data_IF_490187263207
#
_entry.id   IF_490187263207
#
_cell.length_a   1.000
_cell.length_b   1.000
_cell.length_c   1.000
_cell.angle_alpha   90.00
_cell.angle_beta   90.00
_cell.angle_gamma   90.00
#
_symmetry.space_group_name_H-M   'P 1'
#
loop_
_entity.id
_entity.type
_entity.pdbx_description
1 polymer ?
#
# COMPACT_ATOMS: atom_id res chain seq x y z
N UNK A 1 1.83 31.13 25.00
CA UNK A 1 3.52 30.05 24.29
C UNK A 1 1.83 29.40 23.34
N UNK A 2 2.48 29.55 22.13
CA UNK A 2 1.44 28.16 21.42
C UNK A 2 1.79 27.38 21.44
N UNK A 3 1.51 25.64 22.00
CA UNK A 3 1.37 24.51 21.97
C UNK A 3 1.55 24.27 20.40
N UNK A 4 2.64 24.63 19.82
CA UNK A 4 2.80 24.11 18.10
C UNK A 4 3.18 22.39 18.28
N UNK A 5 2.17 21.55 18.22
CA UNK A 5 2.42 20.16 18.81
C UNK A 5 2.83 19.82 17.34
N UNK A 6 4.18 19.40 17.42
CA UNK A 6 4.94 19.05 15.54
C UNK A 6 3.95 18.02 15.14
N UNK A 7 3.46 18.07 13.77
CA UNK A 7 3.03 17.41 12.89
C UNK A 7 3.85 15.70 13.12
N UNK A 8 2.99 15.08 13.82
CA UNK A 8 3.98 13.75 14.17
C UNK A 8 4.42 12.73 12.85
N UNK A 9 5.69 12.49 12.93
CA UNK A 9 6.79 12.18 11.61
C UNK A 9 6.21 11.23 10.99
N UNK A 10 5.99 10.94 9.61
CA UNK A 10 5.76 10.01 8.87
C UNK A 10 6.83 8.72 9.23
N UNK A 11 6.31 7.88 8.96
CA UNK A 11 7.09 6.58 9.09
C UNK A 11 7.99 6.13 7.73
N UNK A 12 8.99 5.80 8.25
CA UNK A 12 10.17 5.19 7.14
C UNK A 12 9.09 3.87 6.35
N UNK A 13 9.19 3.71 4.90
CA UNK A 13 8.57 3.14 4.46
C UNK A 13 9.48 3.26 2.72
N UNK A 14 9.13 2.01 1.90
CA UNK A 14 10.16 1.58 0.49
C UNK A 14 8.60 1.72 -0.30
N UNK A 15 8.84 2.42 -1.45
CA UNK A 15 7.97 2.09 -2.68
C UNK A 15 8.54 0.87 -3.93
N UNK A 16 8.20 -0.21 -3.48
CA UNK A 16 8.27 -0.86 -5.09
C UNK A 16 7.31 -0.40 -6.31
N UNK A 17 8.11 -0.05 -7.17
CA UNK A 17 7.28 0.58 -8.69
C UNK A 17 7.89 -0.56 -10.05
N UNK A 18 6.57 -0.87 -10.72
CA UNK A 18 6.51 -1.75 -11.55
C UNK A 18 5.91 -1.26 -12.79
N UNK A 19 6.58 -1.17 -13.85
CA UNK A 19 6.07 -0.45 -15.12
C UNK A 19 4.71 -1.54 -15.06
N UNK A 20 4.35 -2.83 -15.20
CA UNK A 20 2.80 -2.91 -15.15
C UNK A 20 2.51 -3.69 -14.21
N UNK A 21 0.87 -3.72 -13.88
CA UNK A 21 0.78 -4.28 -13.10
C UNK A 21 0.36 -5.62 -12.94
N UNK A 22 0.75 -6.24 -13.83
CA UNK A 22 0.73 -7.99 -13.67
C UNK A 22 2.56 -8.22 -13.11
N UNK A 23 3.34 -7.49 -13.21
CA UNK A 23 4.52 -7.65 -12.92
C UNK A 23 4.63 -7.52 -11.67
N UNK A 24 4.08 -6.43 -11.23
CA UNK A 24 3.76 -5.85 -9.99
C UNK A 24 2.83 -7.25 -8.90
N UNK A 25 1.90 -7.66 -9.17
CA UNK A 25 1.36 -8.84 -8.76
C UNK A 25 2.30 -9.97 -8.64
N UNK A 26 2.84 -10.06 -9.56
CA UNK A 26 4.21 -11.58 -9.94
C UNK A 26 4.73 -11.09 -8.80
N UNK A 27 5.55 -9.79 -8.65
CA UNK A 27 6.96 -9.63 -8.03
C UNK A 27 6.49 -9.49 -6.15
N UNK A 28 5.33 -8.88 -6.12
CA UNK A 28 4.68 -9.01 -5.06
C UNK A 28 4.69 -10.52 -4.04
N UNK A 29 4.03 -11.38 -5.15
CA UNK A 29 3.85 -12.58 -4.47
C UNK A 29 4.69 -13.00 -4.24
N UNK A 30 6.07 -13.16 -4.84
CA UNK A 30 7.56 -13.80 -5.03
C UNK A 30 8.31 -13.48 -3.58
N UNK A 31 7.85 -11.87 -3.18
CA UNK A 31 8.49 -11.48 -2.02
C UNK A 31 7.46 -12.08 -0.98
N UNK A 32 6.31 -12.37 -0.92
CA UNK A 32 5.12 -12.41 0.30
C UNK A 32 6.16 -14.13 0.38
N UNK A 33 5.90 -14.56 -0.85
CA UNK A 33 6.40 -16.04 -0.55
C UNK A 33 7.68 -16.65 0.48
N UNK A 34 8.65 -15.73 -0.36
CA UNK A 34 9.83 -15.65 0.44
C UNK A 34 10.31 -15.18 1.88
N UNK A 35 9.44 -14.14 2.01
CA UNK A 35 9.23 -13.53 3.19
C UNK A 35 8.37 -14.22 4.30
N UNK A 36 7.35 -14.88 4.07
CA UNK A 36 6.11 -15.83 5.03
C UNK A 36 7.00 -16.92 5.50
N UNK A 37 8.57 -17.55 5.08
CA UNK A 37 9.15 -18.39 5.59
C UNK A 37 10.15 -17.99 6.91
N UNK A 38 10.31 -16.56 7.12
CA UNK A 38 11.08 -15.89 7.89
C UNK A 38 9.86 -15.51 8.98
N UNK A 39 9.18 -14.49 8.79
CA UNK A 39 8.79 -13.83 9.38
C UNK A 39 7.10 -13.55 8.82
N UNK A 40 5.95 -12.84 10.04
CA UNK A 40 4.90 -12.50 9.57
C UNK A 40 4.45 -11.82 8.45
N UNK A 41 3.92 -11.64 7.43
CA UNK A 41 3.93 -10.56 6.37
C UNK A 41 1.79 -10.53 6.21
N UNK A 42 2.03 -9.01 6.37
CA UNK A 42 0.63 -8.53 6.56
C UNK A 42 -0.03 -7.52 5.32
N UNK A 43 -0.54 -7.77 4.03
CA UNK A 43 -0.87 -7.42 3.40
C UNK A 43 -2.06 -6.72 3.14
N UNK A 44 -2.32 -5.17 3.30
CA UNK A 44 -2.93 -4.16 3.75
C UNK A 44 -3.43 -3.75 2.10
N UNK A 45 -4.82 -3.78 1.73
CA UNK A 45 -5.35 -3.10 1.22
C UNK A 45 -6.24 -1.92 1.21
N UNK A 46 -6.54 -0.56 0.63
CA UNK A 46 -7.05 0.32 0.87
C UNK A 46 -8.69 0.18 0.47
N UNK A 47 -8.80 -0.70 -0.45
CA UNK A 47 -10.14 -0.50 -1.32
C UNK A 47 -10.57 -2.33 -1.19
N UNK A 48 -11.54 -2.26 -1.06
CA UNK A 48 -12.17 -3.69 -0.92
C UNK A 48 -12.42 -4.29 -2.60
N UNK A 49 -12.81 -3.59 -3.41
CA UNK A 49 -12.39 -4.68 -4.74
C UNK A 49 -10.85 -4.97 -4.71
N UNK A 50 -9.74 -4.12 -4.61
CA UNK A 50 -8.25 -4.23 -4.87
C UNK A 50 -7.93 -5.88 -3.82
N UNK A 51 -8.77 -5.93 -2.55
CA UNK A 51 -7.95 -7.34 -1.50
C UNK A 51 -8.73 -7.94 -2.14
N UNK A 52 -9.88 -7.96 -2.75
CA UNK A 52 -10.45 -9.34 -2.88
C UNK A 52 -9.83 -9.85 -4.37
N UNK A 53 -9.40 -8.72 -5.33
CA UNK A 53 -8.62 -9.21 -6.38
C UNK A 53 -7.33 -10.36 -5.82
N UNK A 54 -6.71 -9.11 -4.77
CA UNK A 54 -5.29 -10.06 -4.22
C UNK A 54 -5.40 -11.21 -3.62
N UNK A 55 -6.50 -11.45 -2.69
CA UNK A 55 -7.03 -13.08 -2.17
C UNK A 55 -7.27 -13.88 -3.51
N UNK A 56 -8.29 -13.49 -4.58
CA UNK A 56 -8.44 -14.36 -5.60
C UNK A 56 -6.91 -14.59 -6.28
N UNK A 57 -5.95 -13.98 -6.17
CA UNK A 57 -4.67 -13.89 -7.20
C UNK A 57 -3.70 -15.18 -6.06
N UNK A 58 -3.82 -15.02 -4.94
CA UNK A 58 -3.22 -15.58 -3.89
C UNK A 58 -3.87 -16.96 -3.85
N UNK A 59 -5.14 -17.37 -3.85
CA UNK A 59 -5.83 -18.57 -4.32
C UNK A 59 -4.91 -19.07 -5.48
N UNK A 60 -5.07 -18.45 -6.77
CA UNK A 60 -4.57 -19.24 -7.58
C UNK A 60 -2.97 -19.28 -7.56
N UNK A 61 -2.47 -18.54 -6.72
CA UNK A 61 -0.46 -18.31 -6.82
C UNK A 61 -0.50 -19.55 -5.39
N UNK A 62 -1.34 -20.65 -5.30
CA UNK A 62 -1.02 -21.20 -3.70
C UNK A 62 -0.53 -20.74 -2.36
N UNK A 63 -0.80 -19.33 -2.31
CA UNK A 63 -0.42 -18.68 -0.81
C UNK A 63 -1.56 -19.15 -0.20
N UNK A 64 -0.90 -19.68 1.10
CA UNK A 64 -2.04 -19.56 1.86
C UNK A 64 -1.91 -18.77 2.93
N UNK A 65 -3.16 -18.02 2.90
CA UNK A 65 -2.95 -17.32 4.27
C UNK A 65 -4.66 -17.04 4.76
N UNK A 66 -4.19 -16.35 5.98
CA UNK A 66 -5.75 -15.74 6.46
C UNK A 66 -6.04 -14.71 6.65
N UNK A 67 -7.76 -14.28 6.14
CA UNK A 67 -8.13 -12.85 6.35
C UNK A 67 -8.48 -12.46 7.53
N UNK A 68 -7.84 -11.37 7.56
CA UNK A 68 -8.59 -11.08 9.44
C UNK A 68 -9.49 -9.79 8.84
N UNK A 69 -10.31 -10.08 9.99
CA UNK A 69 -11.76 -9.16 10.53
C UNK A 69 -11.66 -8.61 11.76
N UNK A 70 -10.92 -9.01 12.31
CA UNK A 70 -10.06 -8.38 13.67
C UNK A 70 -8.51 -8.69 13.75
N UNK A 71 -8.22 -7.18 14.20
CA UNK A 71 -6.43 -7.44 14.50
C UNK A 71 -6.18 -8.70 15.20
N UNK A 72 -6.86 -8.48 16.27
CA UNK A 72 -6.93 -10.15 16.85
C UNK A 72 -6.46 -11.59 16.58
N UNK A 73 -7.35 -11.54 15.53
CA UNK A 73 -7.20 -12.48 14.63
C UNK A 73 -6.06 -13.17 14.14
N UNK A 74 -4.61 -12.18 13.87
CA UNK A 74 -3.89 -12.77 13.67
C UNK A 74 -2.97 -13.75 14.04
N UNK A 75 -3.23 -14.24 15.27
CA UNK A 75 -2.69 -15.34 15.88
C UNK A 75 -2.75 -16.36 15.24
N UNK A 76 -2.14 -17.35 15.50
CA UNK A 76 -2.09 -19.19 14.43
C UNK A 76 -1.03 -18.99 13.25
N UNK A 77 -0.98 -20.71 13.17
CA UNK A 77 0.27 -20.67 12.34
C UNK A 77 0.53 -20.12 11.00
N UNK A 78 -0.69 -19.94 10.46
CA UNK A 78 -0.37 -19.11 9.07
C UNK A 78 0.10 -17.86 9.02
N UNK A 79 1.83 -17.41 8.62
CA UNK A 79 2.06 -16.39 8.34
C UNK A 79 1.87 -15.08 7.43
N UNK A 80 0.86 -15.57 6.22
CA UNK A 80 0.19 -14.38 5.71
C UNK A 80 -1.01 -14.54 6.11
N UNK A 81 -0.88 -12.75 6.28
CA UNK A 81 -2.36 -12.20 6.97
C UNK A 81 -2.59 -11.06 5.53
N UNK A 82 -3.99 -11.39 5.55
CA UNK A 82 -4.39 -10.13 4.99
C UNK A 82 -5.60 -9.18 5.22
N UNK A 83 -5.61 -8.11 5.19
CA UNK A 83 -6.55 -7.17 5.92
C UNK A 83 -6.93 -6.02 4.59
N UNK A 84 -8.12 -5.09 5.01
CA UNK A 84 -8.53 -4.17 4.87
C UNK A 84 -8.13 -2.83 5.64
N UNK A 85 -7.53 -1.81 5.37
CA UNK A 85 -6.75 -0.60 5.99
C UNK A 85 -7.73 -0.22 7.22
N UNK A 86 -9.62 0.15 6.76
CA UNK A 86 -10.11 0.04 7.37
C UNK A 86 -10.03 -0.80 9.00
N UNK A 87 -9.49 -1.92 9.25
CA UNK A 87 -9.47 -2.19 10.40
C UNK A 87 -8.14 -1.85 11.29
N UNK A 88 -7.31 -0.52 11.11
CA UNK A 88 -6.59 -0.20 11.48
C UNK A 88 -6.77 1.60 11.59
N UNK A 89 -8.16 1.91 11.32
CA UNK A 89 -8.35 3.37 11.56
C UNK A 89 -9.56 3.17 12.50
N UNK A 90 -10.40 2.30 12.88
CA UNK A 90 -11.41 1.75 14.11
C UNK A 90 -9.83 1.36 15.34
N UNK A 91 -10.46 1.97 16.73
CA UNK A 91 -10.17 2.16 17.65
C UNK A 91 -9.97 0.90 18.20
N UNK A 92 -9.16 -0.52 17.37
CA UNK A 92 -9.53 -1.99 17.84
C UNK A 92 -8.19 -1.84 18.49
N UNK A 93 -8.66 -2.23 20.10
CA UNK A 93 -8.06 -2.97 20.91
C UNK A 93 -7.40 -4.35 20.44
N UNK A 94 -6.17 -4.34 19.90
CA UNK A 94 -5.61 -4.89 18.85
C UNK A 94 -3.73 -4.92 19.36
N UNK A 95 -3.27 -6.05 19.55
CA UNK A 95 -1.92 -5.35 19.76
C UNK A 95 -1.03 -6.87 19.04
N UNK A 96 -0.74 -6.53 17.69
CA UNK A 96 0.07 -7.19 16.98
C UNK A 96 1.43 -6.84 17.51
N UNK A 97 2.01 -6.78 18.49
CA UNK A 97 3.46 -6.91 18.66
C UNK A 97 4.23 -8.34 19.19
N UNK A 98 3.28 -9.83 19.26
CA UNK A 98 3.86 -10.91 19.22
C UNK A 98 4.54 -11.22 17.95
N UNK A 99 4.16 -10.39 16.59
CA UNK A 99 4.82 -10.47 15.38
C UNK A 99 6.43 -9.87 15.48
N UNK A 100 7.09 -10.46 15.88
CA UNK A 100 8.29 -9.92 15.80
C UNK A 100 8.95 -8.75 14.52
N UNK A 101 9.04 -7.92 14.08
CA UNK A 101 9.82 -7.62 12.83
C UNK A 101 8.66 -7.73 11.95
N UNK A 102 7.61 -7.56 11.73
CA UNK A 102 6.72 -8.09 10.62
C UNK A 102 6.95 -7.52 9.07
N UNK A 103 6.57 -8.24 8.33
CA UNK A 103 6.54 -7.67 6.92
C UNK A 103 5.37 -6.62 6.86
N UNK A 104 4.69 -5.44 6.12
CA UNK A 104 3.61 -5.23 5.86
C UNK A 104 4.01 -4.73 4.70
N UNK A 105 2.74 -5.71 3.49
CA UNK A 105 3.39 -4.99 2.32
C UNK A 105 1.50 -4.36 1.63
N UNK A 106 2.01 -3.14 1.65
CA UNK A 106 0.73 -2.41 0.96
C UNK A 106 0.53 -2.53 -0.66
N UNK A 107 -0.90 -2.76 -1.12
CA UNK A 107 -1.33 -3.16 -2.85
C UNK A 107 -1.58 -1.76 -3.29
N UNK A 108 -1.25 -0.43 -2.62
CA UNK A 108 -1.57 0.87 -3.08
C UNK A 108 -1.66 1.96 -2.20
N UNK A 109 -0.76 2.99 -2.46
CA UNK A 109 -1.27 4.13 -1.73
C UNK A 109 -2.64 4.84 -1.41
N UNK A 110 -3.31 4.98 -0.80
CA UNK A 110 -4.55 5.74 -0.48
C UNK A 110 -4.34 7.21 -1.00
N UNK A 111 -5.65 7.76 -1.70
CA UNK A 111 -4.55 8.49 -2.80
C UNK A 111 -4.90 10.13 -2.25
N UNK A 112 -5.27 9.73 -0.32
CA UNK A 112 -5.28 10.55 0.30
C UNK A 112 -3.72 11.05 0.89
N UNK A 113 -3.14 11.38 1.56
CA UNK A 113 -1.68 11.70 2.12
C UNK A 113 -1.58 11.38 3.62
N UNK A 114 -2.75 12.12 4.15
CA UNK A 114 -3.13 11.91 6.03
C UNK A 114 -3.73 10.82 5.92
N UNK A 115 -4.47 10.14 5.28
CA UNK A 115 -4.58 9.10 5.52
C UNK A 115 -3.64 7.47 5.23
N UNK A 116 -2.60 7.97 4.60
CA UNK A 116 -1.38 6.49 4.50
C UNK A 116 -1.06 6.99 5.81
N UNK A 117 -0.25 7.87 5.79
CA UNK A 117 -0.01 8.51 7.09
C UNK A 117 -0.59 7.95 8.53
N UNK A 118 -1.70 8.10 8.50
CA UNK A 118 -2.36 7.81 9.54
C UNK A 118 -2.38 5.92 9.55
N UNK A 119 -1.96 4.88 8.32
CA UNK A 119 -2.55 3.87 8.32
C UNK A 119 -1.23 3.12 8.84
N UNK A 120 -0.35 3.89 8.43
CA UNK A 120 1.05 3.21 8.66
C UNK A 120 1.54 3.60 10.36
N UNK A 121 0.89 5.08 11.04
CA UNK A 121 1.57 5.29 12.34
C UNK A 121 0.95 4.47 13.15
N UNK A 122 -0.43 4.09 12.83
CA UNK A 122 -1.24 2.94 13.59
C UNK A 122 -0.41 1.67 13.50
N UNK A 123 -0.07 1.06 12.24
CA UNK A 123 0.57 -0.14 12.32
C UNK A 123 1.99 -0.16 13.09
N UNK A 124 2.93 0.92 12.77
CA UNK A 124 4.35 0.84 13.74
C UNK A 124 4.02 1.38 15.15
N UNK A 125 2.57 1.51 15.59
CA UNK A 125 2.27 1.67 17.02
C UNK A 125 2.08 0.37 17.51
N UNK A 126 1.10 -0.65 16.92
CA UNK A 126 1.06 -1.76 17.14
C UNK A 126 1.80 -2.81 16.68
N UNK A 127 2.88 -2.62 16.10
CA UNK A 127 3.68 -3.98 15.86
C UNK A 127 5.14 -3.38 16.46
N UNK A 128 5.75 -4.13 16.79
CA UNK A 128 7.12 -4.30 17.22
C UNK A 128 8.29 -4.18 15.90
N UNK A 129 8.55 -2.83 15.47
CA UNK A 129 9.47 -2.47 13.83
C UNK A 129 9.23 -3.53 13.29
N UNK A 130 8.25 -3.00 12.31
CA UNK A 130 7.50 -3.29 10.82
C UNK A 130 8.69 -3.00 10.15
N UNK A 131 8.38 -3.80 8.78
CA UNK A 131 9.07 -2.98 7.67
C UNK A 131 7.71 -3.09 6.76
N UNK A 132 7.33 -2.11 6.40
CA UNK A 132 6.60 -1.06 5.29
C UNK A 132 7.33 -0.72 3.52
N UNK A 133 6.03 -1.68 2.59
CA UNK A 133 6.67 -1.56 1.41
C UNK A 133 5.19 -1.25 1.09
N UNK A 134 5.21 -0.85 0.24
CA UNK A 134 3.90 0.01 -0.88
C UNK A 134 4.61 -1.47 -1.93
N UNK A 135 3.80 -1.72 -2.31
CA UNK A 135 3.68 -2.21 -4.43
C UNK A 135 2.93 -1.51 -5.46
N UNK A 136 3.77 -1.06 -5.86
CA UNK A 136 2.81 -0.30 -7.17
C UNK A 136 3.18 0.01 -8.50
N UNK A 137 2.61 -0.08 -9.48
CA UNK A 137 2.47 0.17 -10.94
C UNK A 137 2.22 1.68 -11.53
N UNK A 138 3.08 1.73 -12.46
CA UNK A 138 2.78 2.82 -13.34
C UNK A 138 1.42 2.78 -14.19
N UNK A 139 0.44 2.22 -13.97
CA UNK A 139 -0.52 1.66 -14.67
C UNK A 139 -2.10 2.32 -13.62
N UNK A 140 -1.71 2.15 -11.88
CA UNK A 140 -2.16 2.50 -11.25
C UNK A 140 -3.09 3.76 -11.20
N UNK A 141 -3.89 3.86 -10.59
CA UNK A 141 -4.82 5.19 -11.09
C UNK A 141 -4.13 6.60 -10.41
N UNK A 142 -3.60 6.30 -9.46
CA UNK A 142 -3.02 7.62 -9.08
C UNK A 142 -1.42 7.77 -9.89
N UNK A 143 -1.38 6.60 -10.77
CA UNK A 143 0.34 7.07 -11.69
C UNK A 143 -0.23 7.76 -13.02
N UNK A 144 -1.36 7.19 -13.68
CA UNK A 144 -1.58 7.18 -14.75
C UNK A 144 -2.50 9.24 -14.69
N UNK A 145 -2.70 9.30 -13.28
CA UNK A 145 -3.30 10.76 -13.14
C UNK A 145 -2.36 12.07 -13.58
N UNK A 146 -0.90 11.64 -13.30
CA UNK A 146 -0.07 12.37 -13.33
C UNK A 146 1.09 12.46 -14.07
N UNK A 147 1.10 11.43 -15.30
CA UNK A 147 1.36 11.78 -16.86
C UNK A 147 2.27 9.96 -16.46
N UNK A 148 2.30 8.91 -15.87
CA UNK A 148 2.86 7.68 -16.37
C UNK A 148 3.65 7.64 -17.65
N UNK A 149 2.33 8.08 -18.51
CA UNK A 149 3.51 8.31 -20.17
C UNK A 149 4.88 8.80 -20.37
N UNK A 150 4.98 10.17 -19.49
CA UNK A 150 6.33 10.35 -19.67
C UNK A 150 7.66 9.79 -18.57
N UNK A 151 6.86 8.87 -17.64
CA UNK A 151 7.61 7.94 -17.04
C UNK A 151 8.10 6.96 -17.45
N UNK A 152 7.27 6.59 -18.40
CA UNK A 152 7.19 5.32 -18.80
C UNK A 152 7.98 5.63 -20.13
N UNK A 153 8.06 6.38 -20.82
CA UNK A 153 8.54 6.75 -22.27
C UNK A 153 10.43 7.27 -21.66
N UNK A 154 10.54 7.48 -20.51
CA UNK A 154 12.06 8.20 -20.34
C UNK A 154 12.34 6.83 -19.99
N UNK A 155 11.70 5.86 -19.72
CA UNK A 155 12.29 4.64 -18.97
C UNK A 155 12.43 3.75 -20.14
N UNK A 156 11.94 3.50 -21.33
CA UNK A 156 12.25 3.17 -22.52
C UNK A 156 13.56 3.36 -23.30
N UNK A 157 13.62 5.04 -23.29
CA UNK A 157 14.46 5.35 -23.48
C UNK A 157 15.87 5.08 -23.11
N UNK A 158 15.97 5.00 -21.23
CA UNK A 158 17.26 4.42 -20.26
C UNK A 158 17.12 2.94 -20.75
N UNK A 159 16.12 2.02 -21.58
CA UNK A 159 16.97 0.92 -21.88
C UNK A 159 16.46 -0.29 -20.99
N UNK A 160 15.46 0.60 -19.34
CA UNK A 160 14.88 -0.15 -18.59
C UNK A 160 13.89 -1.67 -19.33
N UNK A 161 13.92 -2.91 -18.99
CA UNK A 161 12.85 -3.73 -19.10
C UNK A 161 11.81 -3.64 -18.24
N UNK A 162 10.72 -4.23 -18.97
CA UNK A 162 9.13 -4.44 -18.17
C UNK A 162 9.21 -5.29 -16.40
N UNK A 163 10.14 -5.89 -16.25
CA UNK A 163 10.91 -6.87 -15.32
C UNK A 163 11.55 -6.15 -14.35
N UNK A 164 11.74 -4.69 -14.43
CA UNK A 164 12.93 -4.66 -13.18
C UNK A 164 12.33 -3.15 -12.59
N UNK A 165 12.72 -2.81 -11.36
CA UNK A 165 11.75 -2.00 -10.37
C UNK A 165 12.08 -0.75 -10.60
N UNK A 166 11.51 0.24 -10.74
CA UNK A 166 12.28 1.58 -11.61
C UNK A 166 12.70 2.46 -9.47
N UNK A 167 14.13 2.77 -10.42
CA UNK A 167 14.65 3.46 -9.23
C UNK A 167 13.83 4.32 -8.19
N UNK A 168 13.62 3.97 -7.28
CA UNK A 168 12.86 4.95 -6.33
C UNK A 168 12.71 6.26 -6.02
N UNK A 169 13.84 6.99 -6.01
CA UNK A 169 13.57 8.47 -5.02
C UNK A 169 12.67 9.41 -6.03
N UNK A 170 12.84 9.35 -7.83
CA UNK A 170 12.03 10.35 -8.36
C UNK A 170 10.90 9.77 -8.72
N UNK A 171 10.74 8.65 -8.66
CA UNK A 171 9.45 8.16 -9.24
C UNK A 171 8.49 8.16 -7.75
N UNK A 172 8.98 8.01 -6.76
CA UNK A 172 8.22 8.07 -4.81
C UNK A 172 8.01 9.94 -4.68
N UNK A 173 9.04 10.50 -5.20
CA UNK A 173 8.74 11.96 -5.39
C UNK A 173 7.66 12.53 -6.34
N UNK A 174 7.58 12.10 -7.33
CA UNK A 174 6.14 12.29 -8.45
C UNK A 174 5.15 11.84 -7.79
N UNK A 175 5.05 10.78 -6.99
CA UNK A 175 3.63 10.09 -6.44
C UNK A 175 3.44 11.09 -5.19
N UNK A 176 4.29 11.37 -4.11
CA UNK A 176 3.67 11.79 -3.47
C UNK A 176 3.21 13.39 -3.72
N UNK A 177 4.03 14.37 -4.93
CA UNK A 177 3.17 15.35 -5.59
C UNK A 177 2.19 15.25 -5.54
N UNK A 178 1.52 13.86 -6.40
CA UNK A 178 0.63 13.52 -7.06
C UNK A 178 -0.78 13.38 -5.76
N UNK A 179 -0.62 12.38 -4.88
CA UNK A 179 -1.03 12.56 -3.14
C UNK A 179 -1.60 14.38 -3.13
N UNK A 180 -0.54 14.78 -2.96
CA UNK A 180 -0.91 16.03 -2.71
C UNK A 180 -1.90 17.06 -3.47
N UNK A 181 -1.47 17.25 -4.85
CA UNK A 181 -2.13 17.27 -6.23
C UNK A 181 -3.81 17.05 -6.02
N UNK A 182 -4.21 15.51 -5.55
CA UNK A 182 -5.18 14.92 -5.46
C UNK A 182 -6.06 15.56 -4.11
N UNK A 183 -5.01 15.59 -3.19
CA UNK A 183 -5.78 16.21 -1.75
C UNK A 183 -6.35 17.58 -1.87
N UNK A 184 -5.42 18.68 -2.44
CA UNK A 184 -6.60 19.69 -2.86
C UNK A 184 -7.33 19.81 -4.00
N UNK A 185 -7.96 18.77 -4.48
CA UNK A 185 -9.22 18.45 -5.31
C UNK A 185 -9.98 17.89 -4.54
N UNK A 186 -9.93 17.50 -3.20
CA UNK A 186 -10.67 16.73 -2.77
C UNK A 186 -11.29 17.34 -1.51
N UNK A 187 -12.91 18.70 -1.54
CA UNK A 187 -13.25 19.22 -0.60
C UNK A 187 -13.55 18.28 1.00
N UNK A 188 -14.41 17.14 0.05
CA UNK A 188 -15.13 16.35 1.52
C UNK A 188 -14.86 14.80 0.35
N UNK A 189 -14.38 13.84 1.34
CA UNK A 189 -14.14 12.60 0.65
C UNK A 189 -15.74 11.87 0.63
N UNK A 190 -16.01 11.22 -0.47
CA UNK A 190 -16.74 10.32 -0.74
C UNK A 190 -15.88 8.99 -1.15
N UNK A 191 -16.48 8.02 0.11
CA UNK A 191 -15.93 6.70 0.54
C UNK A 191 -16.26 5.87 -0.65
N UNK A 192 -15.45 5.03 -1.17
CA UNK A 192 -15.77 3.55 -2.11
C UNK A 192 -15.04 2.71 -1.68
N UNK A 193 -15.66 1.38 -2.33
CA UNK A 193 -15.16 0.20 -2.19
C UNK A 193 -14.27 0.14 -3.72
N UNK A 194 -14.05 0.71 -4.19
CA UNK A 194 -13.06 0.46 -5.74
C UNK A 194 -12.56 2.10 -6.19
N UNK A 195 -10.40 1.83 -5.95
CA UNK A 195 -9.75 2.88 -6.20
C UNK A 195 -10.34 3.81 -7.07
N UNK A 196 -10.90 3.20 -8.13
CA UNK A 196 -11.44 3.89 -9.41
C UNK A 196 -12.01 4.80 -9.78
N UNK A 197 -13.37 4.24 -8.73
CA UNK A 197 -14.74 5.02 -8.45
C UNK A 197 -14.34 5.55 -7.35
N UNK A 198 -13.38 5.90 -6.16
CA UNK A 198 -12.94 6.88 -5.62
C UNK A 198 -12.17 8.03 -6.24
N UNK A 199 -11.65 7.74 -7.34
CA UNK A 199 -11.47 8.47 -8.03
C UNK A 199 -12.01 9.57 -8.79
N UNK A 200 -12.88 8.98 -9.48
CA UNK A 200 -14.05 9.10 -10.49
C UNK A 200 -14.85 10.42 -9.83
N UNK A 201 -15.40 9.87 -8.46
CA UNK A 201 -16.29 10.60 -7.54
C UNK A 201 -15.52 11.61 -6.57
N UNK A 202 -14.35 11.77 -6.57
CA UNK A 202 -13.64 12.80 -5.74
C UNK A 202 -12.55 14.17 -6.45
N UNK A 203 -12.03 13.06 -7.61
CA UNK A 203 -11.16 13.71 -8.36
C UNK A 203 -12.10 14.70 -9.86
N UNK A 204 -12.82 15.71 -9.39
CA UNK A 204 -13.27 16.16 -10.35
C UNK A 204 -12.23 16.59 -11.36
N UNK A 205 -12.65 16.57 -13.15
CA UNK A 205 -11.98 16.97 -14.05
C UNK A 205 -11.52 18.31 -13.63
#
# INVERSE_FOLDING_TARGET
MGLFSKKPKKPDYSDVIWMKREIKIKKMFEFIKNESEKRKVFVVSSFGDTLDIVEQAMKISGISYKRLNYLSDYSGDLRVCVMHSNLLAENTSGNLREAVSPAVVFTEHFPLPERDVAIMQNLVGLMNEPSLLYYLSLEDPIMQLFGSERIIGLMHTLGMGEDESIEHSFVSKALSNAQEKVAKKVASEIKSESEETWYRMNVKE
#
